data_IF_970425103414
#
_entry.id   IF_970425103414
#
_cell.length_a   1.000
_cell.length_b   1.000
_cell.length_c   1.000
_cell.angle_alpha   90.00
_cell.angle_beta   90.00
_cell.angle_gamma   90.00
#
_symmetry.space_group_name_H-M   'P 1'
#
loop_
_entity.id
_entity.type
_entity.pdbx_description
1 polymer ?
#
# COMPACT_ATOMS: atom_id res chain seq x y z
N UNK A 1 16.88 -1.59 28.18
CA UNK A 1 15.80 -1.82 27.29
C UNK A 1 15.57 -3.19 27.14
N UNK A 2 14.27 -3.59 27.89
CA UNK A 2 14.19 -4.94 27.69
C UNK A 2 13.81 -5.45 26.34
N UNK A 3 14.49 -6.86 26.33
CA UNK A 3 14.21 -7.36 24.82
C UNK A 3 12.37 -7.62 24.30
N UNK A 4 11.72 -7.09 23.23
CA UNK A 4 11.08 -7.39 22.43
C UNK A 4 10.95 -8.90 22.77
N UNK A 5 9.36 -9.56 23.10
CA UNK A 5 9.06 -10.76 23.25
C UNK A 5 8.07 -10.82 21.65
N UNK A 6 8.28 -11.75 21.07
CA UNK A 6 7.13 -12.66 20.08
C UNK A 6 6.26 -13.41 20.65
N UNK A 7 6.33 -13.91 22.00
CA UNK A 7 5.64 -15.20 22.96
C UNK A 7 4.47 -14.23 22.64
N UNK A 8 3.18 -15.22 21.87
CA UNK A 8 1.67 -15.21 22.26
C UNK A 8 1.25 -14.23 21.47
N UNK A 9 2.38 -13.81 20.48
CA UNK A 9 1.82 -12.24 19.77
C UNK A 9 1.45 -12.98 18.29
N UNK A 10 -0.20 -12.36 17.93
CA UNK A 10 -0.56 -12.78 16.84
C UNK A 10 -0.33 -11.74 15.88
N UNK A 11 0.45 -12.24 14.50
CA UNK A 11 0.91 -11.85 13.86
C UNK A 11 0.23 -12.03 12.57
N UNK A 12 -0.72 -10.51 11.79
CA UNK A 12 -1.22 -10.85 10.58
C UNK A 12 -0.27 -10.96 9.19
N UNK A 13 -0.24 -11.67 8.56
CA UNK A 13 1.10 -12.29 7.25
C UNK A 13 0.08 -12.01 5.67
N UNK A 14 0.63 -10.59 5.79
CA UNK A 14 -0.01 -9.99 4.48
C UNK A 14 1.10 -10.33 3.21
N UNK A 15 0.82 -11.49 2.54
CA UNK A 15 2.01 -11.95 1.39
C UNK A 15 1.29 -11.44 -0.02
N UNK A 16 0.40 -11.00 -0.45
CA UNK A 16 -0.13 -10.72 -1.59
C UNK A 16 0.07 -8.91 -2.09
N UNK A 17 0.93 -8.85 -2.91
CA UNK A 17 0.91 -7.74 -3.30
C UNK A 17 -0.13 -7.17 -4.12
N UNK A 18 -0.52 -5.50 -3.77
CA UNK A 18 -1.28 -5.06 -4.42
C UNK A 18 -1.49 -4.80 -5.90
N UNK A 19 -0.77 -5.32 -6.65
CA UNK A 19 -0.25 -5.29 -7.80
C UNK A 19 0.84 -6.12 -8.20
N UNK A 20 0.56 -7.44 -9.70
CA UNK A 20 1.42 -8.16 -9.83
C UNK A 20 1.48 -9.32 -9.08
N UNK A 21 2.40 -9.60 -8.95
CA UNK A 21 3.18 -10.93 -8.65
C UNK A 21 4.00 -10.78 -7.22
N UNK A 22 4.48 -11.65 -6.21
CA UNK A 22 5.68 -11.70 -5.13
C UNK A 22 6.89 -12.21 -5.93
N UNK A 23 7.73 -12.49 -6.48
CA UNK A 23 8.99 -12.33 -6.56
C UNK A 23 9.40 -13.40 -5.58
N UNK A 24 9.57 -14.68 -6.12
CA UNK A 24 9.75 -15.98 -5.81
C UNK A 24 10.91 -16.07 -4.13
N UNK A 25 12.14 -15.14 -4.64
CA UNK A 25 13.21 -15.51 -3.54
C UNK A 25 12.64 -14.31 -2.10
N UNK A 26 12.07 -13.03 -2.53
CA UNK A 26 11.61 -12.55 -1.22
C UNK A 26 10.38 -12.99 -0.75
N UNK A 27 9.09 -14.48 -1.44
CA UNK A 27 8.65 -14.89 -0.55
C UNK A 27 9.48 -16.01 -0.06
N UNK A 28 10.38 -16.37 -0.06
CA UNK A 28 11.49 -17.36 0.24
C UNK A 28 11.84 -16.85 1.67
N UNK A 29 12.22 -15.40 1.28
CA UNK A 29 13.54 -14.73 2.48
C UNK A 29 12.13 -13.94 3.64
N UNK A 30 10.95 -13.88 3.45
CA UNK A 30 9.94 -13.18 4.05
C UNK A 30 8.79 -14.26 4.81
N UNK A 31 8.96 -15.82 4.20
CA UNK A 31 8.35 -16.89 4.74
C UNK A 31 9.58 -17.45 5.70
N UNK A 32 10.85 -17.40 5.71
CA UNK A 32 11.54 -17.86 6.21
C UNK A 32 12.10 -16.66 7.82
N UNK A 33 11.66 -15.78 7.72
CA UNK A 33 11.40 -14.86 8.58
C UNK A 33 10.46 -14.87 9.33
N UNK A 34 8.79 -15.47 8.95
CA UNK A 34 7.79 -15.76 9.99
C UNK A 34 8.55 -17.27 10.32
N UNK A 35 8.84 -17.93 10.23
CA UNK A 35 9.23 -19.34 10.46
C UNK A 35 9.78 -18.97 11.82
N UNK A 36 10.95 -18.05 11.43
CA UNK A 36 11.92 -17.78 12.59
C UNK A 36 10.84 -16.84 13.57
N UNK A 37 10.11 -16.73 13.22
CA UNK A 37 9.22 -15.56 14.49
C UNK A 37 8.34 -16.37 15.32
N UNK A 38 7.63 -17.63 14.30
CA UNK A 38 6.91 -18.58 14.96
C UNK A 38 7.66 -19.73 15.77
N UNK A 39 8.96 -19.82 15.54
CA UNK A 39 9.62 -20.67 16.54
C UNK A 39 9.32 -19.76 18.25
N UNK A 40 10.04 -18.49 17.61
CA UNK A 40 9.56 -17.69 19.10
C UNK A 40 8.32 -17.45 19.51
N UNK A 41 7.50 -18.69 18.93
CA UNK A 41 6.36 -17.96 19.75
C UNK A 41 5.17 -17.53 19.30
N UNK A 42 5.15 -17.28 18.38
CA UNK A 42 4.49 -16.33 17.94
C UNK A 42 3.22 -16.84 16.91
N UNK A 43 2.27 -16.03 16.98
CA UNK A 43 1.31 -17.26 15.72
C UNK A 43 1.03 -16.15 14.83
N UNK A 44 1.43 -17.09 13.33
CA UNK A 44 1.04 -16.35 12.18
C UNK A 44 -0.33 -16.79 11.60
N UNK A 45 -1.03 -15.87 11.35
CA UNK A 45 -2.35 -15.85 10.66
C UNK A 45 -2.37 -15.33 9.25
N UNK A 46 -2.95 -16.00 8.33
CA UNK A 46 -3.23 -15.13 6.80
C UNK A 46 -3.66 -13.44 7.13
N UNK A 47 -3.50 -12.52 6.31
CA UNK A 47 -3.75 -11.38 6.41
C UNK A 47 -3.93 -11.30 4.65
N UNK A 48 -5.58 -10.82 4.56
CA UNK A 48 -5.75 -10.04 3.32
C UNK A 48 -6.48 -8.86 3.43
N UNK A 49 -5.93 -7.55 2.86
CA UNK A 49 -6.55 -6.08 2.93
C UNK A 49 -8.12 -6.10 2.22
N UNK A 50 -8.91 -5.76 3.43
CA UNK A 50 -10.61 -5.54 3.03
C UNK A 50 -10.95 -5.01 1.93
N UNK A 51 -10.50 -4.92 0.71
CA UNK A 51 -10.33 -4.48 -0.18
C UNK A 51 -9.97 -5.05 -1.97
N UNK A 52 -10.31 -5.09 -2.34
CA UNK A 52 -9.69 -5.97 -4.19
C UNK A 52 -9.04 -4.84 -5.09
N UNK A 53 -9.12 -3.42 -5.23
CA UNK A 53 -8.74 -2.91 -5.76
C UNK A 53 -7.89 -1.69 -4.71
N UNK A 54 -7.11 -1.71 -3.73
CA UNK A 54 -6.11 -0.91 -2.84
C UNK A 54 -5.62 -0.36 -4.44
N UNK A 55 -5.03 -0.10 -5.34
CA UNK A 55 -4.16 0.53 -6.30
C UNK A 55 -5.22 1.94 -6.70
N UNK A 56 -6.33 1.25 -7.46
CA UNK A 56 -7.32 2.29 -7.95
C UNK A 56 -7.46 3.57 -6.81
N UNK A 57 -8.06 3.37 -5.21
CA UNK A 57 -8.01 3.78 -4.61
C UNK A 57 -6.78 4.41 -3.88
N UNK A 58 -5.81 4.23 -4.18
CA UNK A 58 -4.43 5.25 -4.00
C UNK A 58 -4.33 5.62 -5.22
N UNK A 59 -4.36 5.56 -6.34
CA UNK A 59 -4.40 6.57 -7.54
C UNK A 59 -4.94 7.85 -7.17
N UNK A 60 -6.70 7.25 -7.40
CA UNK A 60 -7.14 8.77 -7.36
C UNK A 60 -7.13 9.69 -6.21
N UNK A 61 -6.69 9.50 -4.85
CA UNK A 61 -5.74 10.29 -3.89
C UNK A 61 -4.92 10.36 -4.11
N UNK A 62 -3.65 10.13 -4.49
CA UNK A 62 -2.49 10.77 -4.92
C UNK A 62 -2.64 11.38 -6.12
N UNK A 63 -3.57 11.23 -7.12
CA UNK A 63 -3.26 12.18 -8.40
C UNK A 63 -4.14 13.32 -8.08
N UNK A 64 -5.06 13.45 -7.47
CA UNK A 64 -5.91 14.13 -6.86
C UNK A 64 -5.12 15.30 -5.90
N UNK A 65 -4.11 14.41 -5.48
CA UNK A 65 -3.37 15.47 -4.31
C UNK A 65 -1.92 16.47 -5.23
N UNK A 66 -1.74 15.15 -6.30
CA UNK A 66 -0.60 15.87 -7.49
C UNK A 66 -1.27 16.85 -7.89
N UNK A 67 -2.46 16.92 -8.71
CA UNK A 67 -3.44 18.01 -9.32
C UNK A 67 -3.71 19.20 -8.66
N UNK A 68 -3.72 18.60 -7.32
CA UNK A 68 -3.92 19.79 -6.17
C UNK A 68 -2.36 21.10 -6.17
N UNK A 69 -1.39 20.17 -5.57
CA UNK A 69 -0.19 20.78 -5.45
C UNK A 69 0.33 21.57 -6.86
N UNK A 70 0.12 21.18 -8.11
CA UNK A 70 0.49 21.72 -9.41
C UNK A 70 -0.23 22.72 -9.51
N UNK A 71 -1.65 22.61 -9.25
CA UNK A 71 -2.24 24.22 -9.30
C UNK A 71 -1.60 24.96 -8.85
N UNK A 72 -0.44 25.07 -7.80
CA UNK A 72 -0.60 26.24 -6.90
C UNK A 72 0.75 26.45 -7.41
N UNK A 73 1.63 25.71 -8.79
CA UNK A 73 3.01 26.04 -8.92
C UNK A 73 2.50 26.89 -10.21
N UNK A 74 3.31 28.37 -10.56
CA UNK A 74 3.19 29.09 -11.47
C UNK A 74 3.93 27.98 -13.31
N UNK A 75 3.36 28.41 -14.49
CA UNK A 75 3.98 27.74 -15.68
C UNK A 75 5.13 27.98 -15.42
N UNK A 76 5.93 28.92 -15.65
CA UNK A 76 7.49 28.82 -15.86
C UNK A 76 8.32 27.49 -14.66
N UNK A 77 7.66 27.50 -13.81
CA UNK A 77 8.07 26.46 -13.00
C UNK A 77 7.73 25.10 -12.98
N UNK A 78 6.08 25.20 -13.68
CA UNK A 78 6.30 24.01 -13.93
C UNK A 78 6.94 22.77 -14.73
N UNK A 79 7.70 23.29 -15.97
CA UNK A 79 8.59 23.04 -16.26
C UNK A 79 9.64 22.68 -16.14
N UNK A 80 10.09 22.72 -15.02
CA UNK A 80 11.36 22.65 -14.11
C UNK A 80 10.91 20.60 -12.80
N UNK A 81 9.44 20.78 -13.18
CA UNK A 81 9.09 19.61 -12.56
C UNK A 81 9.79 18.50 -13.22
N UNK A 82 10.01 17.02 -12.72
CA UNK A 82 10.21 15.89 -12.86
C UNK A 82 8.59 15.47 -13.65
N UNK A 83 8.93 14.86 -15.11
CA UNK A 83 7.78 14.80 -15.64
C UNK A 83 6.84 13.35 -15.36
N UNK A 84 7.24 12.37 -14.44
CA UNK A 84 6.14 11.51 -13.71
C UNK A 84 5.92 12.17 -12.80
N UNK A 85 6.11 13.24 -12.04
CA UNK A 85 5.24 14.29 -11.17
C UNK A 85 4.01 15.01 -11.99
N UNK A 86 4.72 15.62 -13.27
CA UNK A 86 3.34 16.45 -14.24
C UNK A 86 2.46 15.45 -14.54
N UNK A 87 2.91 14.20 -15.07
CA UNK A 87 1.85 13.21 -15.85
C UNK A 87 0.68 12.71 -15.21
N UNK A 88 1.31 12.70 -13.37
CA UNK A 88 0.64 12.05 -12.12
C UNK A 88 -0.51 13.34 -12.12
N UNK A 89 -0.19 14.79 -11.87
CA UNK A 89 -1.26 15.96 -11.57
C UNK A 89 -1.60 15.91 -12.75
N UNK A 90 -1.48 16.03 -14.24
CA UNK A 90 -2.07 15.83 -15.12
C UNK A 90 -3.75 15.17 -15.71
N UNK A 91 -3.04 13.86 -14.95
CA UNK A 91 -3.92 12.58 -14.89
C UNK A 91 -5.05 13.24 -13.45
N UNK A 92 -4.80 13.55 -12.50
CA UNK A 92 -5.62 14.15 -11.23
C UNK A 92 -6.57 15.18 -11.73
N UNK A 93 -6.30 16.47 -12.68
CA UNK A 93 -6.85 17.50 -12.86
C UNK A 93 -8.14 17.48 -13.98
N UNK A 94 -8.06 15.55 -14.45
CA UNK A 94 -8.93 15.01 -14.86
C UNK A 94 -10.42 14.80 -14.31
N UNK A 95 -9.88 14.62 -12.90
CA UNK A 95 -10.94 13.63 -11.99
C UNK A 95 -12.21 15.01 -11.48
N UNK A 96 -13.02 14.52 -11.89
CA UNK A 96 -14.21 14.92 -11.41
C UNK A 96 -14.20 15.38 -10.10
N UNK A 97 -15.37 15.98 -9.71
CA UNK A 97 -15.56 16.18 -8.02
C UNK A 97 -16.29 14.72 -7.69
N UNK A 98 -17.16 14.42 -8.42
CA UNK A 98 -17.96 13.07 -7.96
C UNK A 98 -16.99 11.79 -7.82
N UNK A 99 -16.17 12.30 -8.91
CA UNK A 99 -15.17 10.91 -8.54
C UNK A 99 -14.26 10.91 -7.86
N UNK A 100 -13.59 12.32 -7.07
CA UNK A 100 -13.23 12.50 -5.62
C UNK A 100 -14.34 11.80 -4.51
N UNK A 101 -15.11 12.58 -4.26
CA UNK A 101 -16.19 12.25 -3.67
C UNK A 101 -16.17 10.74 -3.31
N UNK A 102 -16.47 9.97 -4.55
CA UNK A 102 -16.84 8.65 -4.66
C UNK A 102 -15.42 8.08 -4.03
N UNK A 103 -14.17 8.26 -4.32
CA UNK A 103 -13.20 8.21 -3.54
C UNK A 103 -12.68 8.15 -2.45
N UNK A 104 -13.27 9.37 -1.69
CA UNK A 104 -13.39 9.63 -0.29
C UNK A 104 -14.18 8.45 0.33
N UNK A 105 -15.74 8.66 -0.40
CA UNK A 105 -16.07 7.47 0.83
C UNK A 105 -15.64 6.17 0.45
N UNK A 106 -14.95 5.89 -0.75
CA UNK A 106 -14.26 4.45 -0.82
C UNK A 106 -13.43 4.17 0.56
N UNK A 107 -12.92 5.49 0.29
CA UNK A 107 -11.18 5.37 1.77
C UNK A 107 -11.88 5.20 2.78
N UNK A 108 -13.47 6.06 3.02
CA UNK A 108 -13.40 5.66 4.71
C UNK A 108 -13.82 4.47 5.16
N UNK A 109 -14.81 3.61 4.15
CA UNK A 109 -15.50 2.23 4.05
C UNK A 109 -13.86 1.40 4.45
N UNK A 110 -13.03 1.63 3.49
CA UNK A 110 -11.55 1.14 3.62
C UNK A 110 -10.88 1.26 5.07
N UNK A 111 -10.97 2.24 5.75
CA UNK A 111 -10.54 2.57 6.96
C UNK A 111 -11.12 2.04 8.05
N UNK A 112 -12.55 1.82 7.78
CA UNK A 112 -13.45 1.04 8.70
C UNK A 112 -12.90 -0.13 8.65
N UNK A 113 -12.99 -0.63 8.06
CA UNK A 113 -13.04 -2.49 7.36
C UNK A 113 -10.91 -2.67 7.96
N UNK A 114 -10.08 -1.80 7.73
CA UNK A 114 -9.37 -2.16 8.29
C UNK A 114 -8.82 -1.95 9.57
N UNK A 115 -9.80 -1.38 10.59
CA UNK A 115 -10.00 -1.21 12.03
C UNK A 115 -9.69 -2.37 12.28
N UNK A 116 -11.38 -3.15 11.81
CA UNK A 116 -11.99 -4.29 12.10
C UNK A 116 -11.07 -5.10 11.74
N UNK A 117 -9.96 -4.95 10.50
CA UNK A 117 -9.11 -6.30 10.40
C UNK A 117 -8.25 -6.14 11.43
N UNK A 118 -7.78 -5.12 11.46
CA UNK A 118 -5.93 -4.98 12.92
C UNK A 118 -6.58 -5.01 14.11
N UNK A 119 -7.86 -4.97 14.48
CA UNK A 119 -8.01 -5.62 15.67
C UNK A 119 -7.99 -7.34 16.49
N UNK A 120 -7.82 -7.86 14.90
CA UNK A 120 -7.88 -9.46 15.07
C UNK A 120 -6.12 -9.65 15.07
N UNK A 121 -5.43 -9.19 15.02
CA UNK A 121 -3.70 -9.06 15.12
C UNK A 121 -3.37 -8.03 15.78
N UNK A 122 -1.72 -8.16 16.38
CA UNK A 122 -1.12 -7.00 17.25
C UNK A 122 -0.39 -6.81 15.82
N UNK A 123 0.20 -7.16 15.21
CA UNK A 123 0.91 -6.56 13.90
C UNK A 123 0.38 -6.92 12.91
N UNK A 124 0.55 -6.34 11.56
CA UNK A 124 0.95 -7.06 10.28
C UNK A 124 2.12 -7.05 10.08
N UNK A 125 2.58 -8.03 8.79
CA UNK A 125 3.92 -8.17 8.65
C UNK A 125 3.53 -8.46 7.12
N UNK A 126 4.27 -7.36 6.11
CA UNK A 126 4.16 -7.94 4.45
C UNK A 126 5.59 -7.90 3.76
N UNK A 127 6.48 -8.49 2.79
CA UNK A 127 6.96 -7.87 2.19
C UNK A 127 7.18 -6.17 2.16
N UNK A 128 8.05 -5.87 2.29
CA UNK A 128 8.80 -4.65 1.96
C UNK A 128 8.22 -3.86 0.29
N UNK A 129 9.03 -4.93 -0.11
CA UNK A 129 8.99 -4.72 -1.84
C UNK A 129 8.47 -5.58 -2.33
N UNK A 130 7.56 -6.04 -3.21
CA UNK A 130 6.72 -6.93 -4.15
C UNK A 130 7.74 -7.52 -5.33
N UNK A 131 9.33 -6.99 -5.79
CA UNK A 131 9.44 -6.45 -7.28
C UNK A 131 9.29 -7.21 -8.58
N UNK A 132 8.56 -6.45 -9.22
CA UNK A 132 9.46 -6.55 -10.49
C UNK A 132 10.43 -6.92 -11.00
N UNK A 133 10.66 -7.70 -11.93
CA UNK A 133 12.15 -7.97 -12.63
C UNK A 133 11.72 -6.62 -13.57
N UNK A 134 12.86 -5.80 -13.88
CA UNK A 134 12.59 -4.44 -14.56
C UNK A 134 12.65 -4.43 -16.31
N UNK A 135 12.08 -5.93 -16.71
CA UNK A 135 11.63 -6.28 -17.98
C UNK A 135 10.15 -6.38 -18.16
N UNK A 136 9.22 -5.87 -17.14
CA UNK A 136 8.11 -6.13 -17.76
C UNK A 136 6.97 -4.51 -17.27
N UNK A 137 7.17 -4.00 -18.22
CA UNK A 137 6.62 -2.92 -18.75
C UNK A 137 6.03 -3.18 -20.06
N UNK A 138 4.66 -3.28 -20.17
CA UNK A 138 4.37 -3.07 -22.03
C UNK A 138 4.57 -1.92 -22.62
#
# INVERSE_FOLDING_TARGET
MSAVSFRSMKIGFWRQPPVGALNAEINIAVSSAMETLADQGASIIPFTLPIDDVLDLFDHHWLAGAALRYASITEDDRLKLDSGFREAAEKGLRLSAVELLAAQVKRAHFGAAMDVALNGVDVVISPATAPISLLQRP
#
